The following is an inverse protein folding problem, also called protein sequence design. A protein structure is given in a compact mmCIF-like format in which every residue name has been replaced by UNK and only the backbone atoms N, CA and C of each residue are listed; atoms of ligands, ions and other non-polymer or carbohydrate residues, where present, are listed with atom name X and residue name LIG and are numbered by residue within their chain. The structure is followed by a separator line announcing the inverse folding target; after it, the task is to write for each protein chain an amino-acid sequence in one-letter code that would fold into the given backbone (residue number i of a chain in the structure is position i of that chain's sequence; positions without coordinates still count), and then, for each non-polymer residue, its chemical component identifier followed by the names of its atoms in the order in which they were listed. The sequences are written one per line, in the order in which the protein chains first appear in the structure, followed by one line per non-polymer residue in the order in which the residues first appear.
data_IF_706409058880
#
_entry.id   IF_706409058880
#
_cell.length_a   1.000
_cell.length_b   1.000
_cell.length_c   1.000
_cell.angle_alpha   90.00
_cell.angle_beta   90.00
_cell.angle_gamma   90.00
#
_symmetry.space_group_name_H-M   'P 1'
#
loop_
_entity.id
_entity.type
_entity.pdbx_description
1 polymer ?
#
# COMPACT_ATOMS: atom_id res chain seq x y z
N UNK A 1 -10.99 -26.55 9.68
CA UNK A 1 -11.57 -27.88 9.71
C UNK A 1 -10.62 -29.28 10.30
N UNK A 2 -11.02 -29.43 10.85
CA UNK A 2 -9.93 -30.70 11.20
C UNK A 2 -10.29 -32.20 11.12
N UNK A 3 -10.86 -32.62 9.76
CA UNK A 3 -11.44 -33.89 9.50
C UNK A 3 -10.20 -34.81 9.70
N UNK A 4 -10.16 -34.97 10.99
CA UNK A 4 -9.53 -36.62 11.46
C UNK A 4 -9.54 -36.48 12.61
N UNK A 5 -10.71 -37.07 13.16
CA UNK A 5 -10.99 -38.56 13.72
C UNK A 5 -12.37 -39.13 13.63
N UNK A 6 -12.43 -40.07 13.00
CA UNK A 6 -14.23 -40.47 12.48
C UNK A 6 -13.80 -40.43 10.93
N UNK A 7 -13.38 -41.06 10.33
CA UNK A 7 -13.53 -41.34 8.72
C UNK A 7 -14.67 -42.68 9.10
N UNK A 8 -15.85 -42.19 8.64
CA UNK A 8 -16.87 -42.55 8.12
C UNK A 8 -16.93 -44.00 6.98
N UNK A 9 -16.13 -45.16 7.49
CA UNK A 9 -16.75 -46.70 6.87
C UNK A 9 -18.36 -46.33 6.90
N UNK A 10 -19.22 -46.05 6.82
CA UNK A 10 -20.61 -46.85 6.52
C UNK A 10 -21.10 -46.45 4.97
N UNK A 11 -20.49 -47.06 4.17
CA UNK A 11 -20.69 -47.56 3.16
C UNK A 11 -22.51 -47.62 3.12
N UNK A 12 -23.09 -46.57 2.69
CA UNK A 12 -24.61 -46.33 2.52
C UNK A 12 -24.75 -47.49 1.35
N UNK A 13 -24.42 -48.65 1.24
CA UNK A 13 -24.71 -50.54 -0.01
C UNK A 13 -26.75 -49.92 0.65
N UNK A 14 -27.43 -49.60 0.00
CA UNK A 14 -28.58 -50.00 -0.63
C UNK A 14 -28.03 -51.09 -1.70
N UNK A 15 -27.46 -52.67 -1.01
CA UNK A 15 -28.03 -53.67 -2.16
C UNK A 15 -28.04 -54.54 -1.24
N UNK A 16 -28.87 -55.44 -1.14
CA UNK A 16 -29.26 -56.89 -0.89
C UNK A 16 -28.12 -57.63 -1.69
N UNK A 17 -27.65 -58.38 -1.37
CA UNK A 17 -27.07 -59.84 -1.51
C UNK A 17 -25.04 -60.44 -1.42
N UNK A 18 -24.72 -59.64 -0.46
CA UNK A 18 -23.56 -59.55 -0.05
C UNK A 18 -23.50 -60.07 1.43
N UNK A 19 -22.90 -60.98 2.50
CA UNK A 19 -22.78 -61.53 3.37
C UNK A 19 -22.86 -59.91 4.37
N UNK A 20 -24.03 -60.20 5.45
CA UNK A 20 -24.51 -58.42 6.37
C UNK A 20 -23.37 -58.78 7.55
N UNK A 21 -22.91 -57.48 6.88
CA UNK A 21 -21.92 -56.85 7.64
C UNK A 21 -22.75 -56.53 9.05
N UNK A 22 -22.92 -56.47 10.60
CA UNK A 22 -23.77 -56.36 11.46
C UNK A 22 -23.81 -55.04 11.45
N UNK A 23 -24.59 -53.98 11.36
CA UNK A 23 -24.68 -52.74 11.22
C UNK A 23 -24.38 -52.11 12.61
N UNK A 24 -22.74 -52.06 12.77
CA UNK A 24 -22.40 -52.22 14.11
C UNK A 24 -22.78 -50.42 14.62
N UNK A 25 -23.15 -50.20 16.00
CA UNK A 25 -23.39 -49.03 16.19
C UNK A 25 -21.75 -48.68 17.17
N UNK A 26 -20.87 -48.23 16.51
CA UNK A 26 -19.64 -47.77 17.45
C UNK A 26 -19.43 -47.20 18.50
N UNK A 27 -20.52 -45.98 18.65
CA UNK A 27 -20.86 -45.18 19.74
C UNK A 27 -21.58 -45.99 21.19
N UNK A 28 -22.50 -46.64 20.84
CA UNK A 28 -23.14 -47.34 21.34
C UNK A 28 -21.99 -48.36 21.78
N UNK A 29 -21.28 -49.20 21.31
CA UNK A 29 -20.01 -50.15 21.64
C UNK A 29 -18.91 -49.86 22.62
N UNK A 30 -18.69 -48.19 22.09
CA UNK A 30 -17.92 -47.71 22.93
C UNK A 30 -18.25 -47.51 23.80
N UNK A 31 -19.36 -47.02 24.41
CA UNK A 31 -19.99 -46.68 25.85
C UNK A 31 -20.31 -47.64 26.74
N UNK A 32 -20.42 -48.95 25.83
CA UNK A 32 -20.55 -50.33 26.87
C UNK A 32 -19.63 -51.11 27.17
N UNK A 33 -18.01 -50.43 26.08
CA UNK A 33 -16.84 -50.80 26.65
C UNK A 33 -16.08 -50.67 27.89
N UNK A 34 -15.05 -51.70 28.47
CA UNK A 34 -14.26 -51.36 29.27
C UNK A 34 -13.57 -50.08 29.58
N UNK A 35 -12.83 -49.94 28.23
CA UNK A 35 -12.04 -48.38 27.78
C UNK A 35 -12.56 -47.41 28.20
N UNK A 36 -13.99 -47.28 27.77
CA UNK A 36 -14.84 -46.11 28.45
C UNK A 36 -14.97 -46.01 29.80
N UNK A 37 -15.22 -46.83 30.24
CA UNK A 37 -15.29 -47.02 31.88
C UNK A 37 -13.65 -46.55 32.76
N UNK A 38 -12.75 -46.96 31.76
CA UNK A 38 -11.21 -46.62 32.06
C UNK A 38 -11.24 -45.59 31.72
N UNK A 39 -11.47 -44.88 30.68
CA UNK A 39 -11.23 -43.34 30.14
C UNK A 39 -12.12 -42.10 31.38
N UNK A 40 -13.46 -42.42 31.70
CA UNK A 40 -14.17 -42.00 32.64
C UNK A 40 -13.47 -41.68 33.99
N UNK A 41 -13.02 -42.77 34.59
CA UNK A 41 -12.30 -43.46 35.70
C UNK A 41 -11.17 -42.14 35.71
N UNK A 42 -10.15 -42.01 34.50
CA UNK A 42 -9.46 -41.39 34.37
C UNK A 42 -9.83 -40.04 34.71
N UNK A 43 -10.54 -39.48 33.53
CA UNK A 43 -10.76 -38.20 33.91
C UNK A 43 -11.72 -37.66 35.18
N UNK A 44 -12.33 -38.25 35.89
CA UNK A 44 -12.83 -37.98 37.42
C UNK A 44 -12.00 -38.17 38.55
N UNK A 45 -10.45 -38.68 38.12
CA UNK A 45 -9.61 -38.49 39.07
C UNK A 45 -9.03 -36.82 39.02
N UNK A 46 -8.64 -36.53 40.39
CA UNK A 46 -8.73 -35.25 41.13
C UNK A 46 -7.17 -34.63 40.23
N UNK A 47 -7.37 -33.35 39.59
CA UNK A 47 -6.49 -33.02 39.00
C UNK A 47 -6.51 -33.06 37.52
N UNK A 48 -7.44 -33.39 37.07
CA UNK A 48 -7.77 -33.67 35.41
C UNK A 48 -8.96 -33.05 34.94
N UNK A 49 -10.10 -33.04 35.40
CA UNK A 49 -11.48 -32.38 35.32
C UNK A 49 -11.96 -31.16 36.52
N UNK A 50 -11.52 -31.38 37.64
CA UNK A 50 -11.18 -30.98 39.34
C UNK A 50 -9.90 -30.75 39.32
N UNK A 51 -10.32 -29.20 40.31
CA UNK A 51 -8.84 -28.84 40.96
C UNK A 51 -8.70 -29.78 42.15
N UNK A 52 -7.42 -30.16 42.36
CA UNK A 52 -7.00 -30.58 43.46
C UNK A 52 -5.98 -29.98 44.10
N UNK A 53 -6.93 -29.30 45.12
CA UNK A 53 -5.80 -28.08 45.83
C UNK A 53 -4.79 -28.66 47.15
N UNK A 54 -4.92 -30.51 47.08
CA UNK A 54 -4.32 -31.22 47.87
C UNK A 54 -2.73 -31.16 47.20
N UNK A 55 -2.71 -31.49 45.70
CA UNK A 55 -1.57 -31.60 45.22
C UNK A 55 -0.40 -30.66 44.28
N UNK A 56 -1.47 -30.11 43.78
CA UNK A 56 -0.88 -28.63 42.77
C UNK A 56 -1.62 -27.28 43.24
N UNK A 57 -0.83 -26.33 43.02
CA UNK A 57 -1.61 -25.15 43.40
C UNK A 57 -2.50 -24.84 41.71
N UNK A 58 -3.02 -23.40 42.56
CA UNK A 58 -3.67 -22.85 41.56
C UNK A 58 -2.77 -22.29 40.35
N UNK A 59 -2.89 -22.60 38.75
CA UNK A 59 -1.80 -22.22 37.82
C UNK A 59 -2.61 -20.70 37.52
N UNK A 60 -2.01 -19.63 38.09
CA UNK A 60 -2.60 -18.12 37.57
C UNK A 60 -1.95 -17.90 36.24
N UNK A 61 -2.01 -17.55 35.61
CA UNK A 61 -1.48 -16.56 34.20
C UNK A 61 -1.77 -15.24 35.01
N UNK A 62 -0.95 -14.59 35.24
CA UNK A 62 -0.29 -13.39 35.57
C UNK A 62 -0.30 -12.20 34.13
N UNK A 63 -0.01 -12.80 33.32
CA UNK A 63 -0.10 -11.96 31.69
C UNK A 63 -0.61 -12.92 30.99
N UNK A 64 -1.20 -12.32 29.59
CA UNK A 64 -1.72 -12.51 28.24
C UNK A 64 -0.92 -13.35 27.71
N UNK A 65 0.17 -12.84 27.36
CA UNK A 65 1.78 -13.41 26.85
C UNK A 65 2.74 -13.99 27.47
N UNK A 66 3.87 -14.93 27.30
CA UNK A 66 4.79 -15.02 27.72
C UNK A 66 6.11 -13.64 27.66
N UNK A 67 5.87 -13.22 26.71
CA UNK A 67 7.05 -12.38 26.35
C UNK A 67 6.55 -10.82 26.76
N UNK A 68 7.77 -9.91 27.06
CA UNK A 68 7.34 -8.64 27.24
C UNK A 68 7.37 -8.11 26.05
N UNK A 69 6.73 -7.19 25.83
CA UNK A 69 6.21 -6.04 24.84
C UNK A 69 7.48 -6.18 23.66
N UNK A 70 9.24 -5.01 23.98
CA UNK A 70 10.13 -5.01 23.63
C UNK A 70 10.62 -5.98 23.08
N UNK A 71 10.73 -7.43 23.44
CA UNK A 71 11.16 -8.86 23.34
C UNK A 71 10.41 -9.04 22.09
N UNK A 72 9.17 -8.83 21.91
CA UNK A 72 8.04 -9.43 21.01
C UNK A 72 8.37 -8.33 19.64
N UNK A 73 8.51 -6.71 19.98
CA UNK A 73 8.34 -6.22 18.78
C UNK A 73 9.91 -6.40 18.47
N UNK A 74 11.29 -6.83 18.99
CA UNK A 74 12.60 -6.68 18.43
C UNK A 74 12.89 -8.19 17.57
N UNK A 75 12.22 -9.08 18.05
CA UNK A 75 11.47 -10.78 16.97
C UNK A 75 10.98 -10.28 16.04
N UNK A 76 9.93 -9.61 16.42
CA UNK A 76 9.14 -9.38 15.15
C UNK A 76 9.66 -8.54 13.73
N UNK A 77 10.39 -7.19 14.36
CA UNK A 77 11.35 -6.56 13.49
C UNK A 77 12.32 -7.24 12.66
N UNK A 78 13.12 -8.24 13.38
CA UNK A 78 13.98 -8.83 12.84
C UNK A 78 13.45 -9.96 12.07
N UNK A 79 12.85 -10.69 12.11
CA UNK A 79 11.81 -11.41 11.61
C UNK A 79 11.44 -10.86 10.30
N UNK A 80 10.76 -9.52 10.32
CA UNK A 80 10.49 -9.03 9.31
C UNK A 80 11.90 -8.40 8.42
N UNK A 81 12.34 -8.15 8.93
CA UNK A 81 13.98 -7.62 7.61
C UNK A 81 14.20 -8.99 7.55
N UNK A 82 14.03 -10.60 7.95
CA UNK A 82 14.83 -11.65 7.77
C UNK A 82 13.69 -12.06 6.17
N UNK A 83 12.39 -11.77 6.58
CA UNK A 83 11.83 -12.37 5.81
C UNK A 83 11.94 -11.57 4.15
N UNK A 84 11.83 -9.94 4.05
CA UNK A 84 11.78 -9.34 3.26
C UNK A 84 13.29 -9.24 2.54
N UNK A 85 14.12 -9.80 3.05
CA UNK A 85 15.37 -9.95 2.57
C UNK A 85 15.64 -11.62 1.96
N UNK A 86 15.09 -12.63 2.77
CA UNK A 86 15.38 -13.74 1.73
C UNK A 86 13.86 -14.18 0.99
N UNK A 87 13.38 -13.08 0.60
CA UNK A 87 12.15 -13.07 -0.44
C UNK A 87 12.59 -11.67 -1.48
N UNK A 88 13.76 -12.59 -2.30
CA UNK A 88 14.33 -11.39 -3.68
C UNK A 88 12.76 -11.29 -4.64
N UNK A 89 12.01 -12.51 -5.06
CA UNK A 89 10.90 -12.22 -5.74
C UNK A 89 9.92 -10.91 -5.74
N UNK A 90 9.78 -10.33 -4.29
CA UNK A 90 9.04 -9.09 -3.97
C UNK A 90 10.09 -7.96 -4.04
N UNK A 91 11.23 -7.73 -3.53
CA UNK A 91 12.19 -6.81 -3.50
C UNK A 91 12.70 -6.37 -5.30
N UNK A 92 13.15 -7.63 -5.67
CA UNK A 92 14.22 -7.51 -6.98
C UNK A 92 13.22 -7.16 -8.15
N UNK A 93 12.21 -7.94 -8.14
CA UNK A 93 11.44 -7.54 -8.80
C UNK A 93 10.42 -5.93 -8.99
N UNK A 94 10.46 -5.16 -7.98
CA UNK A 94 10.08 -3.77 -7.63
C UNK A 94 11.39 -3.18 -8.04
N UNK A 95 12.36 -3.53 -7.59
CA UNK A 95 13.02 -3.00 -8.04
C UNK A 95 13.84 -2.76 -9.26
N UNK A 96 13.58 -4.08 -10.21
CA UNK A 96 13.87 -3.94 -11.60
C UNK A 96 12.72 -3.41 -12.48
N UNK A 97 11.35 -3.25 -12.16
CA UNK A 97 10.20 -2.46 -12.40
C UNK A 97 10.20 -0.98 -12.39
N UNK A 98 11.11 -0.50 -11.07
CA UNK A 98 11.52 0.88 -10.89
C UNK A 98 12.55 1.12 -11.91
N UNK A 99 13.21 0.57 -11.97
CA UNK A 99 14.70 1.01 -12.66
C UNK A 99 13.91 1.16 -14.41
N UNK A 100 13.33 0.09 -15.15
CA UNK A 100 12.86 -0.45 -16.21
C UNK A 100 12.50 0.82 -16.43
N UNK A 101 10.91 1.13 -15.53
CA UNK A 101 9.98 2.89 -15.67
C UNK A 101 10.80 3.77 -16.05
N UNK A 102 11.88 3.93 -15.28
CA UNK A 102 12.52 5.29 -15.13
C UNK A 102 13.11 5.38 -16.07
N UNK A 103 14.04 4.45 -17.17
CA UNK A 103 14.77 4.78 -17.78
C UNK A 103 13.45 4.53 -19.47
N UNK A 104 12.83 3.72 -19.76
CA UNK A 104 11.62 4.06 -20.47
C UNK A 104 10.88 5.47 -20.95
N UNK A 105 10.54 5.59 -19.38
CA UNK A 105 10.05 7.13 -19.46
C UNK A 105 10.51 8.33 -19.48
N UNK A 106 12.00 8.07 -19.13
CA UNK A 106 13.18 9.06 -18.93
C UNK A 106 13.35 9.22 -20.39
N UNK A 107 13.80 8.33 -21.12
CA UNK A 107 14.03 8.49 -22.49
C UNK A 107 13.19 9.51 -23.64
N UNK A 108 11.94 9.58 -23.01
CA UNK A 108 10.86 10.27 -23.73
C UNK A 108 11.18 11.45 -23.50
N UNK A 109 11.51 11.53 -22.65
CA UNK A 109 11.97 13.39 -21.91
C UNK A 109 13.14 13.76 -22.27
N UNK A 110 14.07 12.79 -23.11
CA UNK A 110 15.68 13.43 -23.51
C UNK A 110 15.24 14.67 -24.68
N UNK A 111 15.96 16.00 -24.59
CA UNK A 111 16.28 16.69 -25.28
C UNK A 111 14.94 17.64 -25.63
N UNK A 112 13.83 17.49 -24.85
CA UNK A 112 12.19 18.08 -24.38
C UNK A 112 12.28 19.82 -24.32
N UNK A 113 11.88 20.10 -24.80
CA UNK A 113 11.46 21.90 -25.12
C UNK A 113 10.33 21.84 -24.35
N UNK A 114 10.44 22.21 -22.94
CA UNK A 114 9.86 22.32 -22.01
C UNK A 114 8.77 24.10 -21.82
N UNK A 115 9.28 24.70 -22.81
CA UNK A 115 8.81 25.97 -22.77
C UNK A 115 7.93 26.05 -23.78
N UNK A 116 7.48 25.01 -24.85
CA UNK A 116 6.46 24.80 -25.45
C UNK A 116 5.17 24.27 -25.31
N UNK A 117 4.30 24.40 -25.36
CA UNK A 117 3.14 23.97 -25.00
C UNK A 117 2.36 23.04 -25.27
N UNK A 118 3.15 22.14 -26.41
CA UNK A 118 3.18 20.64 -26.91
C UNK A 118 3.87 19.79 -25.34
N UNK A 119 5.43 20.13 -25.74
CA UNK A 119 6.31 19.98 -24.46
C UNK A 119 6.19 20.08 -22.67
N UNK A 120 5.81 21.22 -22.50
CA UNK A 120 5.24 20.92 -20.84
C UNK A 120 3.69 19.87 -20.87
N UNK A 121 3.09 19.82 -21.55
CA UNK A 121 1.58 19.39 -21.18
C UNK A 121 2.39 17.42 -21.63
N UNK A 122 3.55 17.23 -22.44
CA UNK A 122 4.01 16.14 -22.53
C UNK A 122 4.50 15.48 -21.29
N UNK A 123 5.45 16.59 -21.06
CA UNK A 123 6.30 16.57 -19.86
C UNK A 123 5.40 16.36 -18.69
N UNK A 124 4.29 16.61 -18.43
CA UNK A 124 3.14 16.91 -16.83
C UNK A 124 2.78 15.02 -17.03
N UNK A 125 2.32 15.13 -18.57
CA UNK A 125 1.74 13.65 -18.69
C UNK A 125 2.68 12.84 -18.74
N UNK A 126 4.14 12.92 -18.87
CA UNK A 126 4.73 11.44 -18.01
C UNK A 126 4.83 11.59 -16.99
N UNK A 127 5.39 12.67 -16.06
CA UNK A 127 5.24 13.00 -14.65
C UNK A 127 4.01 11.70 -14.09
N UNK A 128 2.72 12.28 -14.53
CA UNK A 128 1.29 11.89 -13.90
C UNK A 128 1.86 10.21 -14.68
N UNK A 129 1.54 9.69 -15.43
CA UNK A 129 1.97 8.09 -16.09
C UNK A 129 3.05 7.95 -14.50
N UNK A 130 4.51 8.23 -15.00
CA UNK A 130 5.26 7.65 -14.04
C UNK A 130 5.08 7.76 -12.42
N UNK A 131 4.53 8.53 -12.15
CA UNK A 131 3.81 8.59 -10.65
C UNK A 131 2.84 7.55 -10.22
N UNK A 132 2.01 7.27 -11.83
CA UNK A 132 0.80 5.85 -11.13
C UNK A 132 1.58 4.96 -11.13
N UNK A 133 2.24 4.56 -12.37
CA UNK A 133 3.02 3.25 -12.86
C UNK A 133 3.72 3.33 -11.15
N UNK A 134 4.16 3.72 -11.27
CA UNK A 134 5.41 2.82 -9.61
C UNK A 134 3.86 2.87 -8.70
N UNK A 135 2.95 3.71 -8.37
CA UNK A 135 2.04 3.56 -7.54
C UNK A 135 1.27 2.07 -7.19
N UNK A 136 0.75 1.70 -9.02
CA UNK A 136 0.25 1.17 -8.81
C UNK A 136 1.31 -0.51 -8.98
N UNK A 137 1.95 0.08 -9.61
CA UNK A 137 3.32 -1.90 -9.36
C UNK A 137 3.29 -1.75 -7.94
N UNK A 138 3.87 -0.87 -7.11
CA UNK A 138 3.95 -1.45 -5.67
C UNK A 138 2.49 -1.17 -4.95
N UNK A 139 0.94 -0.69 -5.58
CA UNK A 139 0.33 -1.69 -4.76
C UNK A 139 0.01 -3.25 -5.05
N UNK A 140 0.04 -3.49 -6.59
CA UNK A 140 -0.27 -4.85 -7.08
C UNK A 140 0.69 -5.89 -6.12
N UNK A 141 1.87 -5.78 -6.00
CA UNK A 141 3.31 -6.08 -6.13
C UNK A 141 2.85 -6.52 -4.41
N UNK A 142 2.37 -5.58 -3.63
CA UNK A 142 2.09 -6.03 -1.92
C UNK A 142 0.94 -6.93 -2.02
N UNK A 143 0.16 -7.36 -2.59
CA UNK A 143 -1.10 -7.61 -2.14
C UNK A 143 -0.77 -9.17 -2.05
N UNK A 144 -0.33 -10.15 -3.04
CA UNK A 144 -0.06 -11.35 -2.71
C UNK A 144 1.44 -12.13 -1.27
N UNK A 145 2.61 -11.22 -0.95
CA UNK A 145 2.84 -11.44 -0.04
C UNK A 145 2.32 -11.16 0.93
N UNK A 146 1.65 -9.83 1.57
CA UNK A 146 0.87 -9.40 2.66
C UNK A 146 -0.26 -10.69 2.92
N UNK A 147 -1.08 -11.31 1.75
CA UNK A 147 -1.69 -11.91 1.89
C UNK A 147 -1.35 -13.54 2.39
N UNK A 148 0.02 -13.96 1.80
CA UNK A 148 0.46 -14.88 2.90
C UNK A 148 1.00 -14.58 4.17
N UNK A 149 1.36 -13.82 4.62
CA UNK A 149 1.85 -13.38 5.58
C UNK A 149 0.58 -12.76 6.76
N UNK A 150 -0.84 -12.56 6.49
CA UNK A 150 -1.46 -12.89 7.27
C UNK A 150 -2.45 -14.07 7.34
N UNK A 151 -2.18 -14.94 7.21
CA UNK A 151 -2.31 -16.32 7.31
C UNK A 151 -1.39 -17.13 8.42
N UNK A 152 -0.23 -16.68 8.32
CA UNK A 152 0.45 -16.47 9.35
C UNK A 152 0.27 -16.10 10.93
N UNK A 153 -0.20 -15.12 10.39
CA UNK A 153 -0.38 -13.91 11.56
C UNK A 153 -1.84 -14.62 12.00
N UNK A 154 -2.82 -14.75 12.01
CA UNK A 154 -3.64 -15.69 12.06
C UNK A 154 -3.51 -16.62 13.45
N UNK A 155 -2.85 -17.84 12.66
CA UNK A 155 -2.55 -18.93 13.45
C UNK A 155 -1.57 -17.81 14.99
N UNK A 156 -0.54 -17.37 14.46
CA UNK A 156 0.02 -16.88 15.96
C UNK A 156 -0.67 -15.90 16.78
N UNK A 157 -1.59 -15.26 16.14
CA UNK A 157 -2.58 -14.52 16.98
C UNK A 157 -3.60 -15.31 17.77
N UNK A 158 -3.81 -16.41 17.21
CA UNK A 158 -4.99 -17.34 17.74
C UNK A 158 -4.02 -18.26 19.20
N UNK A 159 -2.51 -18.27 18.91
CA UNK A 159 -1.50 -18.99 19.95
C UNK A 159 -1.47 -17.55 20.84
N UNK A 160 -1.92 -16.59 21.11
CA UNK A 160 -1.59 -15.19 21.48
C UNK A 160 0.66 -15.25 21.65
N UNK A 161 0.56 -15.74 20.48
CA UNK A 161 2.46 -15.59 20.56
C UNK A 161 2.70 -14.40 21.30
N UNK A 162 1.99 -13.38 20.12
CA UNK A 162 2.58 -11.51 20.24
C UNK A 162 1.34 -10.79 20.47
N UNK A 163 1.46 -9.45 20.35
CA UNK A 163 0.72 -8.11 20.39
C UNK A 163 0.57 -7.81 19.00
N UNK A 164 -0.72 -8.23 18.49
CA UNK A 164 -1.54 -7.32 16.87
C UNK A 164 -0.83 -5.94 16.58
N UNK A 165 -0.30 -5.17 17.65
CA UNK A 165 0.58 -4.16 17.80
C UNK A 165 1.56 -3.94 17.03
N UNK A 166 2.83 -5.06 17.44
CA UNK A 166 3.87 -5.13 17.39
C UNK A 166 3.94 -5.82 15.92
N UNK A 167 3.43 -6.70 15.74
CA UNK A 167 3.03 -7.19 14.40
C UNK A 167 3.03 -5.93 13.36
N UNK A 168 1.90 -5.45 13.50
CA UNK A 168 1.91 -4.38 12.75
C UNK A 168 2.81 -3.12 12.77
N UNK A 169 4.11 -2.97 13.55
CA UNK A 169 4.56 -2.19 13.57
C UNK A 169 6.15 -2.72 12.74
N UNK A 170 6.30 -3.86 13.20
CA UNK A 170 7.27 -4.42 12.12
C UNK A 170 7.11 -4.57 10.74
N UNK A 171 6.01 -4.38 10.47
CA UNK A 171 5.53 -4.62 9.12
C UNK A 171 5.35 -3.30 8.36
N UNK A 172 5.12 -2.69 9.57
CA UNK A 172 5.45 -0.78 9.00
C UNK A 172 6.66 -0.81 8.36
N UNK A 173 7.44 -0.77 9.49
CA UNK A 173 9.11 -0.38 9.30
C UNK A 173 9.74 -0.95 8.46
N UNK A 174 9.03 -2.26 7.87
CA UNK A 174 10.45 -3.17 7.45
C UNK A 174 9.90 -2.37 5.90
N UNK A 175 8.80 -1.70 5.64
CA UNK A 175 8.85 -1.02 4.36
C UNK A 175 9.77 0.10 4.43
N UNK A 176 9.76 0.66 4.28
CA UNK A 176 10.16 2.10 4.56
C UNK A 176 11.96 1.69 3.45
N UNK A 177 12.48 0.85 4.28
CA UNK A 177 14.19 1.25 3.59
C UNK A 177 14.15 1.03 1.81
N UNK A 178 12.83 -0.44 1.70
CA UNK A 178 13.19 -0.81 0.55
C UNK A 178 12.12 0.02 -0.72
N UNK A 179 11.48 0.42 0.27
CA UNK A 179 10.17 1.64 -0.55
C UNK A 179 11.07 2.73 -1.31
N UNK A 180 12.07 3.40 -0.12
CA UNK A 180 12.84 4.43 -0.28
C UNK A 180 14.28 4.47 -1.11
N UNK A 181 14.18 3.14 -1.19
CA UNK A 181 15.49 2.44 -2.24
C UNK A 181 14.71 2.36 -3.46
N UNK A 182 13.93 1.66 -3.44
CA UNK A 182 13.14 1.70 -5.07
C UNK A 182 12.65 2.80 -5.74
N UNK A 183 12.46 3.58 -5.20
CA UNK A 183 11.80 5.47 -5.47
C UNK A 183 13.16 5.78 -6.01
N UNK A 184 14.91 5.50 -5.18
CA UNK A 184 15.97 6.50 -5.47
C UNK A 184 16.21 5.65 -6.79
N UNK A 185 15.94 4.02 -7.24
CA UNK A 185 16.56 3.55 -8.41
C UNK A 185 15.75 4.64 -9.44
N UNK A 186 14.29 4.39 -9.45
CA UNK A 186 13.69 5.44 -10.16
C UNK A 186 14.38 6.69 -10.67
N UNK A 187 14.28 7.38 -9.50
CA UNK A 187 14.98 8.86 -9.87
C UNK A 187 16.05 9.09 -10.44
N UNK A 188 17.15 8.00 -9.58
CA UNK A 188 18.57 8.30 -10.42
C UNK A 188 18.69 8.20 -11.87
N UNK A 189 17.64 7.19 -12.19
CA UNK A 189 17.61 7.07 -13.53
C UNK A 189 16.92 7.88 -14.32
N UNK A 190 15.88 8.23 -13.94
CA UNK A 190 14.95 9.31 -14.53
C UNK A 190 14.83 10.79 -14.71
N UNK A 191 15.52 11.70 -13.42
CA UNK A 191 16.19 12.69 -13.45
C UNK A 191 16.80 13.78 -14.06
N UNK A 192 18.11 12.73 -14.70
CA UNK A 192 18.85 13.17 -15.46
C UNK A 192 18.53 13.12 -16.61
N UNK A 193 17.77 12.41 -16.78
CA UNK A 193 17.29 12.46 -18.21
C UNK A 193 16.20 12.99 -18.98
N UNK A 194 15.42 13.74 -17.73
CA UNK A 194 14.90 15.13 -18.49
C UNK A 194 15.68 16.04 -18.13
N UNK A 195 16.99 16.09 -18.26
CA UNK A 195 17.75 17.85 -18.01
C UNK A 195 18.30 18.39 -16.87
N UNK A 196 17.31 17.96 -15.95
CA UNK A 196 17.31 18.70 -14.81
C UNK A 196 18.73 18.86 -13.91
N UNK A 197 19.58 18.84 -13.55
CA UNK A 197 20.84 18.83 -13.00
C UNK A 197 20.60 19.36 -10.96
N UNK A 198 19.46 20.00 -10.99
CA UNK A 198 19.62 20.50 -9.42
C UNK A 198 19.35 19.41 -8.31
N UNK A 199 20.08 19.25 -7.51
CA UNK A 199 20.09 18.23 -6.49
C UNK A 199 19.22 18.35 -5.21
N UNK A 200 19.10 19.67 -5.02
CA UNK A 200 17.76 19.92 -4.09
C UNK A 200 16.37 19.05 -4.50
N UNK A 201 16.39 19.51 -5.93
CA UNK A 201 15.29 19.52 -6.96
C UNK A 201 14.84 17.67 -6.68
N UNK A 202 16.49 17.21 -7.11
CA UNK A 202 16.13 15.60 -7.28
C UNK A 202 15.93 15.06 -5.69
N UNK A 203 16.32 15.82 -4.88
CA UNK A 203 16.13 15.07 -3.39
C UNK A 203 14.52 15.16 -2.92
N UNK A 204 14.08 16.54 -3.37
CA UNK A 204 12.64 16.55 -2.85
C UNK A 204 11.58 15.74 -3.80
N UNK A 205 12.09 15.51 -5.05
CA UNK A 205 11.02 14.85 -5.84
C UNK A 205 11.57 13.23 -5.44
N UNK A 206 12.62 13.02 -5.04
CA UNK A 206 12.85 11.51 -4.79
C UNK A 206 12.22 11.21 -3.79
N UNK A 207 12.03 11.93 -1.95
CA UNK A 207 11.68 11.88 -1.31
C UNK A 207 9.77 11.66 -1.79
N UNK A 208 9.36 12.95 -2.23
CA UNK A 208 7.95 12.86 -2.72
C UNK A 208 7.12 11.37 -3.25
N UNK A 209 8.09 10.91 -4.49
CA UNK A 209 7.89 9.86 -4.97
C UNK A 209 7.69 8.79 -3.97
N UNK A 210 8.95 8.54 -3.34
CA UNK A 210 8.92 7.36 -2.50
C UNK A 210 7.91 7.32 -1.06
N UNK A 211 7.23 8.62 -0.47
CA UNK A 211 6.10 8.50 -0.06
C UNK A 211 5.37 8.49 -0.44
N UNK A 212 5.14 8.36 -2.43
CA UNK A 212 3.44 8.19 -2.66
C UNK A 212 3.23 6.79 -2.80
N UNK A 213 4.80 6.29 -3.39
CA UNK A 213 4.60 4.43 -3.37
C UNK A 213 4.89 3.70 -2.14
N UNK A 214 5.28 4.66 -0.98
CA UNK A 214 4.64 4.06 0.52
C UNK A 214 3.40 4.01 0.55
N UNK A 215 2.27 4.94 0.29
CA UNK A 215 1.20 5.15 0.28
C UNK A 215 0.56 4.36 -0.18
N UNK A 216 0.97 4.29 -1.37
CA UNK A 216 0.14 2.84 -2.28
C UNK A 216 0.52 1.50 -2.11
N UNK A 217 1.70 1.16 -1.39
CA UNK A 217 1.75 -0.25 -0.60
C UNK A 217 1.11 0.02 0.30
N UNK A 218 0.84 0.55 1.47
CA UNK A 218 0.17 1.01 2.80
C UNK A 218 -1.45 0.65 2.40
N UNK A 219 -2.08 1.37 1.25
CA UNK A 219 -3.36 0.93 0.73
C UNK A 219 -3.17 -0.57 0.01
N UNK A 220 -2.43 -1.08 -0.22
CA UNK A 220 -2.79 -2.28 -0.62
C UNK A 220 -2.39 -3.78 0.62
N UNK A 221 -1.67 -3.07 1.99
CA UNK A 221 -1.47 -4.04 3.04
C UNK A 221 -3.35 -3.66 3.70
N UNK A 222 -3.67 -2.39 3.64
CA UNK A 222 -4.64 -2.05 4.56
C UNK A 222 -5.94 -3.14 3.50
N UNK A 223 -5.90 -3.04 2.30
CA UNK A 223 -7.02 -4.02 1.39
C UNK A 223 -7.10 -5.21 1.69
N UNK A 224 -5.60 -5.93 2.15
CA UNK A 224 -5.62 -7.38 2.63
C UNK A 224 -6.11 -7.42 4.20
N UNK A 225 -6.03 -6.35 4.40
CA UNK A 225 -6.54 -6.88 6.15
C UNK A 225 -7.85 -6.23 6.49
N UNK A 226 -8.73 -5.77 5.10
CA UNK A 226 -9.62 -5.19 5.42
C UNK A 226 -10.91 -6.54 4.65
N UNK A 227 -10.12 -6.98 3.36
CA UNK A 227 -10.88 -7.87 2.35
C UNK A 227 -10.67 -9.40 2.61
N UNK A 228 -11.58 -10.28 1.85
CA UNK A 228 -11.78 -11.86 2.63
C UNK A 228 -10.30 -12.55 1.61
N UNK A 229 -10.23 -12.16 0.43
CA UNK A 229 -9.07 -12.47 -0.63
C UNK A 229 -8.65 -11.88 -1.22
N UNK A 230 -6.78 -12.12 -2.12
CA UNK A 230 -5.91 -11.20 -2.43
C UNK A 230 -6.85 -10.82 -3.81
N UNK A 231 -7.56 -11.78 -4.40
CA UNK A 231 -8.65 -11.57 -5.69
C UNK A 231 -9.32 -10.43 -5.68
N UNK A 232 -10.05 -10.34 -4.41
CA UNK A 232 -10.78 -9.40 -3.88
C UNK A 232 -10.11 -8.09 -3.49
N UNK A 233 -9.15 -7.70 -2.87
CA UNK A 233 -8.47 -6.48 -3.14
C UNK A 233 -8.05 -6.35 -4.42
N UNK A 234 -7.40 -7.07 -4.62
CA UNK A 234 -7.10 -6.69 -6.38
C UNK A 234 -8.41 -6.40 -6.71
N UNK A 235 -9.27 -6.91 -7.20
CA UNK A 235 -10.36 -5.90 -8.15
C UNK A 235 -10.98 -4.52 -7.11
N UNK A 236 -11.06 -4.82 -5.93
CA UNK A 236 -11.41 -3.25 -5.06
C UNK A 236 -10.74 -2.07 -5.64
N UNK A 237 -9.15 -2.65 -5.20
CA UNK A 237 -7.53 -1.92 -5.52
C UNK A 237 -7.94 -1.22 -7.15
N UNK A 238 -8.48 -1.93 -7.90
CA UNK A 238 -8.11 -1.59 -9.38
C UNK A 238 -9.27 -0.28 -9.55
N UNK A 239 -10.77 -0.67 -8.55
CA UNK A 239 -11.65 -0.06 -9.25
C UNK A 239 -11.07 1.33 -8.14
N UNK A 240 -10.54 1.67 -6.95
CA UNK A 240 -10.88 2.75 -6.45
C UNK A 240 -9.33 3.27 -7.05
N UNK A 241 -8.33 3.10 -7.30
CA UNK A 241 -6.69 3.09 -7.72
C UNK A 241 -7.54 3.80 -9.29
N UNK A 242 -8.83 3.39 -10.29
CA UNK A 242 -9.16 4.20 -11.23
C UNK A 242 -9.65 5.13 -10.90
N UNK A 243 -11.00 5.42 -9.76
CA UNK A 243 -11.38 6.70 -9.65
C UNK A 243 -10.01 7.67 -8.85
N UNK A 244 -9.42 7.26 -8.14
CA UNK A 244 -8.48 8.13 -7.78
C UNK A 244 -7.66 8.72 -9.16
N UNK A 245 -7.23 7.49 -9.89
CA UNK A 245 -6.29 8.54 -11.35
C UNK A 245 -7.27 9.46 -11.88
N UNK A 246 -8.64 8.99 -12.35
CA UNK A 246 -9.36 9.74 -13.20
C UNK A 246 -9.62 11.31 -12.28
N UNK A 247 -8.97 11.17 -10.73
CA UNK A 247 -9.78 12.80 -9.72
C UNK A 247 -8.04 12.87 -9.79
N UNK A 248 -6.85 12.71 -10.09
CA UNK A 248 -5.25 13.11 -9.75
C UNK A 248 -5.87 14.83 -10.27
N UNK A 249 -6.30 15.24 -11.10
CA UNK A 249 -6.08 16.25 -11.47
C UNK A 249 -5.33 16.91 -12.70
N UNK A 250 -4.80 15.78 -13.60
CA UNK A 250 -4.10 15.78 -14.88
C UNK A 250 -4.92 15.79 -16.36
N UNK A 251 -6.09 14.80 -15.87
CA UNK A 251 -7.19 14.13 -17.09
C UNK A 251 -8.43 13.72 -16.59
N UNK A 252 -8.89 14.54 -16.65
CA UNK A 252 -9.42 16.15 -16.78
C UNK A 252 -8.68 16.68 -15.75
N UNK A 253 -8.05 18.02 -16.21
CA UNK A 253 -7.12 18.94 -15.61
C UNK A 253 -8.10 19.44 -14.04
N UNK A 254 -7.59 19.69 -13.13
CA UNK A 254 -7.90 20.20 -11.76
C UNK A 254 -9.22 21.38 -12.23
N UNK A 255 -9.14 22.34 -12.59
CA UNK A 255 -10.24 23.28 -12.95
C UNK A 255 -10.95 22.67 -14.09
N UNK A 256 -11.67 22.10 -14.86
CA UNK A 256 -12.76 21.42 -15.31
C UNK A 256 -13.32 20.49 -14.62
N UNK A 257 -12.64 20.39 -13.52
CA UNK A 257 -13.69 18.88 -12.58
C UNK A 257 -14.78 19.46 -12.18
N UNK A 258 -16.05 19.56 -12.46
CA UNK A 258 -17.19 19.75 -12.30
C UNK A 258 -17.26 19.88 -10.23
N UNK A 259 -18.04 20.81 -9.81
CA UNK A 259 -18.07 21.49 -8.51
C UNK A 259 -18.56 20.61 -7.37
N UNK A 260 -19.68 19.65 -7.97
CA UNK A 260 -20.38 18.42 -7.21
C UNK A 260 -18.98 17.52 -7.00
N UNK A 261 -18.26 17.38 -8.40
CA UNK A 261 -17.18 16.18 -8.13
C UNK A 261 -15.98 16.04 -7.37
N UNK A 262 -15.77 17.68 -7.31
CA UNK A 262 -14.43 18.18 -6.90
C UNK A 262 -14.17 18.04 -5.28
N UNK A 263 -14.90 17.39 -4.56
CA UNK A 263 -14.39 16.82 -3.12
C UNK A 263 -13.78 15.45 -3.61
N UNK A 264 -14.07 14.54 -4.76
CA UNK A 264 -12.85 13.27 -4.79
C UNK A 264 -11.98 13.78 -5.20
N UNK A 265 -11.43 14.73 -5.85
CA UNK A 265 -10.17 15.35 -6.48
C UNK A 265 -9.58 16.25 -4.84
N UNK A 266 -9.92 16.07 -3.56
CA UNK A 266 -9.51 16.46 -2.52
C UNK A 266 -9.54 15.73 -1.44
N UNK A 267 -10.01 14.09 -1.95
CA UNK A 267 -9.75 12.69 -1.45
C UNK A 267 -8.47 11.84 -1.78
N UNK A 268 -8.28 12.44 -3.27
CA UNK A 268 -7.53 11.86 -4.24
C UNK A 268 -5.72 12.15 -3.21
N UNK A 269 -5.03 10.78 -2.72
CA UNK A 269 -3.69 11.22 -2.66
C UNK A 269 -2.91 11.39 -3.71
N UNK A 270 -3.45 10.76 -5.01
CA UNK A 270 -2.71 10.71 -6.30
C UNK A 270 -2.46 12.34 -6.00
N UNK A 271 -3.56 13.05 -6.20
CA UNK A 271 -3.16 14.83 -6.20
C UNK A 271 -2.40 15.62 -5.56
N UNK A 272 -1.86 14.95 -4.71
CA UNK A 272 -0.79 16.09 -3.95
C UNK A 272 0.28 15.37 -4.45
N UNK A 273 1.25 13.83 -4.27
CA UNK A 273 1.91 13.72 -4.94
C UNK A 273 2.34 14.37 -6.37
N UNK A 274 1.17 14.21 -7.31
CA UNK A 274 1.90 14.83 -8.79
C UNK A 274 1.38 16.70 -8.47
N UNK A 275 1.29 17.63 -7.47
CA UNK A 275 0.85 18.67 -7.64
C UNK A 275 2.44 18.95 -7.12
N UNK A 276 3.36 18.11 -6.23
CA UNK A 276 3.96 18.48 -5.70
C UNK A 276 5.57 18.60 -6.52
N UNK A 277 5.31 17.15 -7.36
CA UNK A 277 6.67 16.86 -8.16
C UNK A 277 6.05 17.58 -9.85
N UNK A 278 4.96 18.41 -9.71
CA UNK A 278 4.85 19.24 -10.95
C UNK A 278 5.41 20.70 -10.54
N UNK A 279 4.91 21.25 -9.40
CA UNK A 279 5.08 22.70 -8.92
C UNK A 279 6.65 22.69 -8.85
N UNK A 280 7.26 21.23 -7.90
CA UNK A 280 8.82 21.59 -7.60
C UNK A 280 10.11 21.44 -9.18
N UNK A 281 9.44 21.45 -10.42
CA UNK A 281 9.87 21.27 -12.04
C UNK A 281 9.79 22.43 -12.48
N UNK A 282 8.21 22.64 -12.37
CA UNK A 282 7.68 24.17 -13.26
C UNK A 282 6.99 25.28 -12.43
N UNK A 283 7.43 25.37 -11.15
CA UNK A 283 6.58 26.31 -10.61
C UNK A 283 7.58 27.07 -9.99
N UNK A 284 8.70 26.92 -9.51
CA UNK A 284 10.17 27.93 -9.16
C UNK A 284 10.03 29.15 -9.96
N UNK A 285 9.18 30.49 -9.55
CA UNK A 285 9.88 31.42 -10.25
C UNK A 285 9.96 32.36 -9.22
N UNK A 286 10.87 33.33 -8.78
CA UNK A 286 11.72 34.23 -7.73
C UNK A 286 10.83 35.27 -8.45
N UNK A 287 10.94 36.02 -9.83
CA UNK A 287 10.46 37.19 -10.25
C UNK A 287 9.26 37.25 -10.97
N UNK A 288 8.21 37.25 -10.75
CA UNK A 288 7.01 36.72 -12.18
C UNK A 288 7.61 37.74 -12.99
N UNK A 289 7.65 37.79 -14.51
CA UNK A 289 7.44 38.78 -15.69
C UNK A 289 6.00 38.57 -15.63
N UNK A 290 6.19 40.56 -15.83
CA UNK A 290 5.23 41.23 -16.07
C UNK A 290 4.55 41.16 -17.86
N UNK A 291 3.59 40.70 -18.34
CA UNK A 291 2.95 40.95 -19.88
C UNK A 291 2.93 42.42 -20.24
N UNK A 292 3.88 42.78 -20.91
CA UNK A 292 3.64 44.15 -21.38
C UNK A 292 3.18 44.22 -22.82
N UNK A 293 1.68 44.95 -23.17
CA UNK A 293 1.24 44.37 -24.11
C UNK A 293 1.52 45.50 -25.37
N UNK A 294 2.44 46.27 -25.15
CA UNK A 294 3.14 47.25 -26.33
C UNK A 294 4.31 46.57 -26.98
N UNK A 295 5.06 45.38 -26.34
CA UNK A 295 6.06 44.95 -26.70
C UNK A 295 5.54 43.42 -27.07
N UNK A 296 4.27 43.05 -26.76
CA UNK A 296 3.54 41.70 -26.88
C UNK A 296 4.54 40.25 -26.46
N UNK A 297 5.44 41.14 -25.17
CA UNK A 297 5.98 40.02 -24.66
C UNK A 297 6.23 40.18 -23.51
N UNK A 298 7.00 38.95 -22.06
CA UNK A 298 7.51 39.16 -21.23
C UNK A 298 8.32 39.90 -20.43
N UNK A 299 8.00 40.81 -20.11
CA UNK A 299 9.29 41.56 -19.48
C UNK A 299 9.59 41.23 -18.31
N UNK A 300 11.32 41.24 -17.56
CA UNK A 300 11.32 40.97 -16.44
C UNK A 300 11.26 39.54 -16.08
N UNK A 301 11.62 39.13 -14.71
CA UNK A 301 11.71 37.76 -14.52
C UNK A 301 13.42 37.33 -14.01
N UNK A 302 12.85 35.88 -13.55
CA UNK A 302 14.22 35.50 -13.36
C UNK A 302 14.44 34.11 -14.61
N UNK A 303 15.47 33.46 -14.58
CA UNK A 303 16.10 32.70 -15.68
C UNK A 303 15.56 30.67 -15.07
N UNK A 304 15.05 31.25 -14.20
CA UNK A 304 13.89 29.79 -14.47
C UNK A 304 12.78 29.62 -15.02
N UNK A 305 12.69 27.82 -14.92
CA UNK A 305 12.09 27.65 -16.26
C UNK A 305 10.33 27.86 -16.12
N UNK A 306 9.95 27.86 -14.61
CA UNK A 306 8.97 28.54 -14.11
C UNK A 306 8.48 29.87 -14.95
N UNK A 307 9.53 30.71 -14.40
CA UNK A 307 9.09 32.09 -15.46
C UNK A 307 9.08 32.40 -16.68
N UNK A 308 9.96 31.12 -17.63
CA UNK A 308 9.65 31.77 -19.36
C UNK A 308 8.34 31.66 -19.91
N UNK A 309 8.26 32.34 -20.97
CA UNK A 309 7.05 32.59 -21.88
C UNK A 309 6.62 31.44 -21.79
N UNK A 310 5.48 30.68 -22.07
CA UNK A 310 5.26 29.47 -22.93
C UNK A 310 4.49 30.23 -24.38
N UNK A 311 5.52 28.70 -24.94
CA UNK A 311 5.30 29.27 -26.68
C UNK A 311 4.49 28.38 -27.31
N UNK A 312 4.19 28.53 -28.62
CA UNK A 312 2.96 27.75 -29.24
C UNK A 312 1.53 27.72 -28.65
N UNK A 313 0.98 28.53 -27.70
CA UNK A 313 0.12 28.35 -27.38
C UNK A 313 -1.62 28.84 -28.05
N UNK A 314 -2.58 28.04 -28.17
CA UNK A 314 -3.26 27.87 -28.47
C UNK A 314 -4.08 29.69 -28.21
N UNK A 315 -4.90 30.26 -28.48
CA UNK A 315 -5.74 31.54 -28.85
C UNK A 315 -6.78 30.97 -27.68
N UNK A 316 -7.16 30.18 -27.00
CA UNK A 316 -8.13 29.75 -25.99
C UNK A 316 -7.13 30.11 -24.88
N UNK A 317 -5.71 29.97 -24.69
CA UNK A 317 -5.05 29.75 -23.16
C UNK A 317 -4.58 31.11 -23.16
N UNK A 318 -4.37 31.65 -23.95
CA UNK A 318 -3.72 33.26 -24.24
C UNK A 318 -2.25 33.39 -23.52
N UNK A 319 -1.70 34.37 -23.39
CA UNK A 319 -0.14 34.24 -23.41
C UNK A 319 -0.46 34.22 -21.62
N UNK A 320 0.71 33.14 -21.29
CA UNK A 320 0.81 32.48 -20.22
C UNK A 320 2.32 32.13 -19.88
N UNK A 321 2.68 32.40 -18.71
CA UNK A 321 3.91 31.58 -18.79
C UNK A 321 4.40 29.97 -18.19
N UNK A 322 5.28 29.43 -17.98
CA UNK A 322 5.35 28.01 -17.64
C UNK A 322 4.43 27.85 -16.30
N UNK A 323 4.89 28.35 -15.19
CA UNK A 323 4.25 28.68 -14.14
C UNK A 323 2.52 28.83 -14.02
N UNK A 324 2.38 30.29 -15.12
CA UNK A 324 0.97 30.30 -15.00
C UNK A 324 0.00 29.48 -15.56
N UNK A 325 0.56 28.71 -16.74
CA UNK A 325 -0.28 27.67 -17.69
C UNK A 325 -0.19 26.55 -16.06
N UNK A 326 0.68 25.89 -15.50
CA UNK A 326 1.19 25.20 -14.95
C UNK A 326 0.11 25.19 -13.52
N UNK A 327 -0.44 26.09 -12.79
CA UNK A 327 -1.38 26.73 -12.04
C UNK A 327 -2.67 26.71 -12.76
N UNK A 328 -2.77 27.66 -13.88
CA UNK A 328 -4.08 27.66 -14.10
C UNK A 328 -5.14 26.83 -15.06
N UNK A 329 -4.10 26.15 -15.16
CA UNK A 329 -4.92 24.65 -15.76
C UNK A 329 -4.81 23.26 -14.89
N UNK A 330 -3.73 23.07 -14.44
CA UNK A 330 -3.45 21.74 -13.63
C UNK A 330 -3.61 22.39 -12.43
N UNK A 331 -4.31 23.31 -11.31
CA UNK A 331 -4.22 23.66 -10.25
C UNK A 331 -2.86 23.63 -9.65
N UNK A 332 -1.87 23.01 -10.27
CA UNK A 332 -0.74 22.59 -9.36
C UNK A 332 0.42 23.88 -9.01
N UNK A 333 0.18 24.53 -7.75
CA UNK A 333 0.61 25.45 -7.57
C UNK A 333 1.72 25.51 -6.26
N UNK A 334 3.03 26.32 -6.61
CA UNK A 334 3.91 26.26 -6.20
C UNK A 334 4.40 26.65 -4.43
N UNK A 335 2.77 28.00 -4.25
CA UNK A 335 3.36 27.94 -3.09
C UNK A 335 2.63 27.00 -1.68
N UNK A 336 1.36 26.06 -2.51
CA UNK A 336 0.78 25.06 -1.64
C UNK A 336 1.82 23.32 -1.26
N UNK A 337 3.26 24.04 -2.01
CA UNK A 337 3.79 22.36 -1.91
C UNK A 337 3.50 21.36 -0.92
N UNK A 338 4.37 22.56 0.19
CA UNK A 338 4.50 22.42 1.59
C UNK A 338 3.22 21.72 2.69
N UNK A 339 2.08 22.02 1.97
CA UNK A 339 0.37 21.73 2.36
C UNK A 339 0.41 20.69 1.67
N UNK A 340 0.47 20.12 0.90
CA UNK A 340 0.29 19.06 -0.11
C UNK A 340 1.35 17.93 0.56
N UNK A 341 2.62 18.47 0.68
CA UNK A 341 3.39 17.44 1.93
C UNK A 341 2.97 17.04 3.10
N UNK A 342 2.01 18.26 3.46
CA UNK A 342 1.69 17.51 4.75
C UNK A 342 0.00 16.25 4.43
N UNK A 343 -0.47 17.22 3.72
CA UNK A 343 -1.38 16.23 3.24
C UNK A 343 -1.07 14.69 2.71
N UNK A 344 0.22 14.72 2.36
CA UNK A 344 0.78 13.44 1.91
C UNK A 344 0.71 12.12 3.15
N UNK A 345 1.32 13.29 4.28
CA UNK A 345 1.42 12.06 5.60
C UNK A 345 0.18 12.10 6.85
N UNK A 346 -0.71 12.91 6.24
CA UNK A 346 -2.07 12.27 6.56
C UNK A 346 -2.25 11.29 5.94
N UNK A 347 -2.60 11.66 4.84
CA UNK A 347 -3.33 9.77 4.06
C UNK A 347 -2.23 8.80 5.02
N UNK A 348 -1.39 8.86 4.83
CA UNK A 348 -0.06 7.72 5.46
C UNK A 348 -0.20 7.33 6.72
N UNK A 349 -0.89 8.47 7.44
CA UNK A 349 -1.03 8.53 8.73
C UNK A 349 -2.91 7.00 9.31
N UNK A 350 -3.47 8.18 8.28
CA UNK A 350 -5.28 7.33 7.93
C UNK A 350 -4.80 6.36 7.66
N UNK A 351 -4.22 5.78 6.19
CA UNK A 351 -4.38 4.30 5.66
C UNK A 351 -3.47 3.72 6.82
N UNK A 352 -2.67 3.89 7.68
CA UNK A 352 -2.10 3.28 8.48
C UNK A 352 -2.58 2.82 10.00
N UNK A 353 -3.60 3.86 10.13
CA UNK A 353 -4.53 3.85 11.39
C UNK A 353 -5.72 2.76 11.03
N UNK A 354 -6.29 2.97 9.81
CA UNK A 354 -7.46 1.70 9.24
C UNK A 354 -7.00 0.40 9.00
N UNK A 355 -5.32 0.44 8.33
CA UNK A 355 -4.76 -1.00 8.31
C UNK A 355 -4.90 -1.47 10.05
N UNK A 356 -4.48 -0.72 10.78
CA UNK A 356 -4.48 -1.36 12.33
C UNK A 356 -5.59 -1.49 13.14
N UNK A 357 -6.59 -0.91 12.38
CA UNK A 357 -7.98 -1.24 13.32
C UNK A 357 -8.46 -2.38 12.18
N UNK A 358 -8.31 -2.48 10.98
CA UNK A 358 -8.82 -3.82 10.44
C UNK A 358 -8.27 -5.00 10.69
N UNK A 359 -6.65 -5.46 10.70
CA UNK A 359 -5.94 -6.58 11.30
C UNK A 359 -6.52 -6.86 13.03
N UNK A 360 -7.14 -5.62 13.45
CA UNK A 360 -7.45 -5.95 14.91
C UNK A 360 -8.78 -6.35 15.04
N UNK A 361 -9.44 -6.08 14.34
CA UNK A 361 -11.15 -6.30 14.70
C UNK A 361 -11.42 -7.05 13.43
N UNK A 362 -11.02 -7.40 12.20
CA UNK A 362 -11.78 -8.41 10.82
C UNK A 362 -10.76 -9.74 10.79
N UNK A 363 -11.31 -10.42 11.14
CA UNK A 363 -10.90 -11.93 11.09
C UNK A 363 -11.66 -13.11 9.87
N UNK A 364 -10.67 -13.14 9.04
CA UNK A 364 -11.72 -13.72 7.52
C UNK A 364 -11.54 -15.38 7.51
N UNK A 365 -11.04 -15.84 8.94
CA UNK A 365 -10.70 -17.43 9.09
C UNK A 365 -12.29 -18.20 9.48
N UNK A 366 -13.48 -17.30 10.19
CA UNK A 366 -14.58 -17.29 10.92
C UNK A 366 -15.48 -17.05 9.77
N UNK A 367 -16.08 -18.27 8.92
CA UNK A 367 -16.74 -18.16 8.27
C UNK A 367 -18.10 -18.25 8.43
#
# INVERSE_FOLDING_TARGET
MLECIGAGVAAAADNSTLGTAPNVDFVRRFQESVEHETLLRGLNLPGVLSPDPGRFPELVFKSKRAARSITQLGALVERFLTIYWRTPSYNVTRFTISLCLGLVFGLVLVDGEFTTYQGLNAAVGVIFMTTQYNGIAAYVGTLPFTGHERECYYRERASQTYNALWYFVGATFVEVPYVFFSGFLFTVAFYPLMGFSSFVTWLYYWLNLSLFILTQTYLGQLFIYALPSVEVAVIVGVLVNAIFLLFAGFNPPAESIPEGYKWLYYVTPQRYSLSILTALLFGECEQEPIYDPNVQSFVGGGSQLGCQPLQHTPVAVGNSTVKMYVEKVYGMKHDEMWSNFGCVFIFLFVIRLLSLLALRRINHQKR
#
